data_IF_373811834117
#
_entry.id   IF_373811834117
#
_cell.length_a   1.000
_cell.length_b   1.000
_cell.length_c   1.000
_cell.angle_alpha   90.00
_cell.angle_beta   90.00
_cell.angle_gamma   90.00
#
_symmetry.space_group_name_H-M   'P 1'
#
loop_
_entity.id
_entity.type
_entity.pdbx_description
1 polymer ?
#
# COMPACT_ATOMS: atom_id res chain seq x y z
N UNK A 1 71.93 -47.87 -11.67
CA UNK A 1 71.15 -47.18 -10.43
C UNK A 1 70.73 -45.86 -10.49
N UNK A 2 69.20 -45.66 -10.58
CA UNK A 2 68.89 -44.30 -10.88
C UNK A 2 68.19 -43.77 -9.46
N UNK A 3 68.29 -42.91 -8.82
CA UNK A 3 67.25 -42.52 -7.85
C UNK A 3 65.93 -41.54 -8.31
N UNK A 4 65.00 -41.84 -7.96
CA UNK A 4 63.54 -40.99 -8.19
C UNK A 4 63.29 -40.19 -6.90
N UNK A 5 63.14 -38.59 -7.79
CA UNK A 5 63.21 -37.55 -6.88
C UNK A 5 61.63 -37.48 -6.42
N UNK A 6 61.50 -37.26 -4.80
CA UNK A 6 60.11 -37.23 -4.51
C UNK A 6 59.76 -35.56 -4.58
N UNK A 7 58.33 -35.33 -5.50
CA UNK A 7 58.08 -34.27 -5.31
C UNK A 7 57.40 -34.42 -4.55
N UNK A 8 56.97 -32.81 -3.32
CA UNK A 8 56.42 -32.49 -2.25
C UNK A 8 54.90 -32.15 -3.00
N UNK A 9 53.76 -32.13 -3.14
CA UNK A 9 52.41 -31.29 -3.17
C UNK A 9 52.01 -31.03 -2.23
N UNK A 10 52.56 -29.48 -2.37
CA UNK A 10 51.63 -28.43 -1.24
C UNK A 10 50.82 -28.09 -1.73
N UNK A 11 49.18 -28.63 -1.57
CA UNK A 11 47.52 -27.75 -1.83
C UNK A 11 47.72 -26.93 -0.93
N UNK A 12 47.41 -25.96 -1.52
CA UNK A 12 46.99 -24.46 -1.02
C UNK A 12 45.88 -24.86 -1.28
N UNK A 13 44.97 -24.72 0.07
CA UNK A 13 43.10 -24.36 0.26
C UNK A 13 43.17 -22.98 -0.18
N UNK A 14 42.66 -22.95 -0.76
CA UNK A 14 41.79 -21.44 -0.87
C UNK A 14 40.68 -21.60 0.21
N UNK A 15 40.86 -20.24 0.75
CA UNK A 15 39.33 -20.41 1.79
C UNK A 15 38.33 -19.56 1.61
N UNK A 16 37.24 -20.55 1.19
CA UNK A 16 35.58 -20.54 0.36
C UNK A 16 35.40 -19.39 2.10
N UNK A 17 35.62 -18.58 1.81
CA UNK A 17 34.96 -17.13 2.58
C UNK A 17 33.97 -16.54 1.94
N UNK A 18 33.56 -16.49 0.54
CA UNK A 18 32.46 -15.78 -0.27
C UNK A 18 30.78 -16.37 0.25
N UNK A 19 31.01 -17.75 0.07
CA UNK A 19 29.53 -18.13 0.18
C UNK A 19 28.92 -18.20 1.72
N UNK A 20 28.73 -17.44 2.91
CA UNK A 20 28.35 -17.47 3.84
C UNK A 20 27.41 -15.88 3.89
N UNK A 21 28.11 -14.92 3.01
CA UNK A 21 26.39 -13.86 2.63
C UNK A 21 25.85 -14.33 1.93
N UNK A 22 25.88 -15.23 0.48
CA UNK A 22 24.90 -15.46 0.13
C UNK A 22 24.03 -16.41 0.19
N UNK A 23 23.86 -17.28 1.47
CA UNK A 23 23.08 -18.02 2.10
C UNK A 23 22.26 -17.24 2.68
N UNK A 24 22.26 -16.39 3.45
CA UNK A 24 21.48 -15.56 4.60
C UNK A 24 19.98 -14.69 3.56
N UNK A 25 20.34 -14.68 2.11
CA UNK A 25 19.25 -13.78 1.54
C UNK A 25 17.97 -14.80 1.49
N UNK A 26 18.47 -16.14 1.15
CA UNK A 26 17.16 -16.87 0.80
C UNK A 26 16.19 -17.98 1.75
N UNK A 27 16.37 -17.17 2.53
CA UNK A 27 15.01 -17.39 3.82
C UNK A 27 14.51 -16.46 4.24
N UNK A 28 14.95 -14.87 4.37
CA UNK A 28 13.79 -13.74 4.63
C UNK A 28 12.70 -13.95 4.50
N UNK A 29 11.43 -14.33 5.23
CA UNK A 29 9.74 -14.93 5.55
C UNK A 29 9.31 -13.17 6.11
N UNK A 30 8.51 -13.13 6.26
CA UNK A 30 7.45 -12.46 7.41
C UNK A 30 6.38 -11.37 6.83
N UNK A 31 5.83 -10.61 7.76
CA UNK A 31 5.07 -9.64 7.72
C UNK A 31 5.75 -8.09 8.30
N UNK A 32 5.19 -7.02 7.78
CA UNK A 32 4.86 -5.90 8.46
C UNK A 32 4.18 -5.22 8.51
N UNK A 33 2.98 -4.85 10.03
CA UNK A 33 2.05 -4.11 9.46
C UNK A 33 2.05 -2.71 9.72
N UNK A 34 1.46 -1.58 8.49
CA UNK A 34 2.06 -0.38 9.15
C UNK A 34 0.69 0.17 9.40
N UNK A 35 0.35 0.92 10.24
CA UNK A 35 -0.71 1.68 10.41
C UNK A 35 -0.27 3.44 9.44
N UNK A 36 -1.45 3.93 8.51
CA UNK A 36 -1.38 5.05 8.16
C UNK A 36 -2.49 5.91 8.11
N UNK A 37 -2.07 7.36 7.82
CA UNK A 37 -3.48 8.15 7.93
C UNK A 37 -2.95 9.08 6.69
N UNK A 38 -3.65 9.59 6.18
CA UNK A 38 -4.10 10.19 4.73
C UNK A 38 -5.20 11.67 4.81
N UNK A 39 -4.60 12.28 4.42
CA UNK A 39 -5.60 13.19 3.92
C UNK A 39 -6.74 13.06 3.05
N UNK A 40 -7.89 13.03 3.51
CA UNK A 40 -9.21 12.51 2.39
C UNK A 40 -9.26 13.70 1.30
N UNK A 41 -8.78 12.84 0.00
CA UNK A 41 -9.36 13.45 -1.20
C UNK A 41 -11.14 14.44 -0.97
N UNK A 42 -11.37 15.24 -0.92
CA UNK A 42 -12.72 15.77 -1.07
C UNK A 42 -13.38 15.50 -2.56
N UNK A 43 -13.06 15.26 -3.26
CA UNK A 43 -13.70 14.38 -4.68
C UNK A 43 -14.13 12.56 -3.97
N UNK A 44 -13.53 11.77 -2.92
CA UNK A 44 -13.93 10.85 -2.83
C UNK A 44 -14.81 10.73 -1.60
N UNK A 45 -15.37 12.14 -0.79
CA UNK A 45 -16.42 12.17 -0.13
C UNK A 45 -17.77 12.42 -1.14
N UNK A 46 -19.04 11.90 -0.66
CA UNK A 46 -20.35 12.26 -1.23
C UNK A 46 -21.04 12.76 -0.13
N UNK A 47 -20.99 13.65 0.27
CA UNK A 47 -22.13 13.97 1.72
C UNK A 47 -23.55 14.63 0.99
N UNK A 48 -24.74 13.99 1.49
CA UNK A 48 -26.24 14.12 1.02
C UNK A 48 -26.81 14.53 2.33
N UNK A 49 -27.05 16.08 2.23
CA UNK A 49 -28.07 16.46 3.74
C UNK A 49 -29.39 16.86 2.87
N UNK A 50 -30.09 16.29 3.80
CA UNK A 50 -31.75 16.45 3.45
C UNK A 50 -32.34 16.12 2.27
N UNK A 51 -31.37 14.87 1.80
CA UNK A 51 -31.72 14.39 0.54
C UNK A 51 -30.65 14.99 -0.73
N UNK A 52 -30.60 15.95 -0.48
CA UNK A 52 -29.64 16.83 -1.44
C UNK A 52 -28.12 16.55 -1.24
N UNK A 53 -27.10 16.46 -2.39
CA UNK A 53 -26.06 16.21 -2.50
C UNK A 53 -25.08 17.54 -2.63
N UNK A 54 -24.30 17.54 -1.64
CA UNK A 54 -23.36 19.28 -0.58
C UNK A 54 -21.95 18.98 -1.23
N UNK A 55 -21.29 19.58 -2.05
CA UNK A 55 -19.99 20.00 -2.29
C UNK A 55 -19.18 20.10 -2.11
N UNK A 56 -17.96 19.83 -1.41
CA UNK A 56 -16.63 20.26 -0.58
C UNK A 56 -16.67 22.09 -0.74
N UNK A 57 -17.02 22.93 0.00
CA UNK A 57 -16.49 23.77 -0.23
C UNK A 57 -17.78 24.79 -0.31
N UNK A 58 -19.37 24.11 -0.10
CA UNK A 58 -20.10 25.28 -0.23
C UNK A 58 -20.78 25.46 1.06
N UNK A 59 -21.73 26.37 1.42
CA UNK A 59 -21.84 27.06 3.07
C UNK A 59 -22.56 26.08 3.45
N UNK A 60 -23.62 24.41 2.74
CA UNK A 60 -24.07 24.16 3.23
C UNK A 60 -23.35 22.53 3.65
N UNK A 61 -21.99 22.63 3.60
CA UNK A 61 -21.03 21.67 4.00
C UNK A 61 -20.57 21.41 5.55
N UNK A 62 -20.50 20.67 6.19
CA UNK A 62 -20.54 20.27 7.04
C UNK A 62 -18.98 20.60 7.75
N UNK A 63 -19.34 21.25 9.19
CA UNK A 63 -17.71 21.54 9.32
C UNK A 63 -17.04 20.17 10.10
N UNK A 64 -17.59 19.13 10.82
CA UNK A 64 -17.03 18.01 11.25
C UNK A 64 -16.77 17.14 10.54
N UNK A 65 -16.79 17.38 9.08
CA UNK A 65 -16.04 15.83 8.58
C UNK A 65 -14.62 16.07 8.43
N UNK A 66 -13.77 14.87 8.68
CA UNK A 66 -12.60 14.49 9.02
C UNK A 66 -12.08 14.82 8.04
N UNK A 67 -10.72 15.63 8.24
CA UNK A 67 -9.81 15.60 7.27
C UNK A 67 -8.62 14.79 6.93
N UNK A 68 -8.90 13.72 7.54
CA UNK A 68 -7.77 12.79 7.56
C UNK A 68 -8.39 11.64 7.78
N UNK A 69 -7.90 10.23 7.12
CA UNK A 69 -8.73 8.94 7.05
C UNK A 69 -6.87 8.05 7.70
N UNK A 70 -7.56 6.99 8.62
CA UNK A 70 -6.65 6.16 8.80
C UNK A 70 -6.83 4.96 8.06
N UNK A 71 -5.81 3.99 7.88
CA UNK A 71 -6.29 2.45 7.08
C UNK A 71 -4.33 1.77 7.49
N UNK A 72 -4.71 0.63 7.77
CA UNK A 72 -3.90 -0.48 7.65
C UNK A 72 -3.03 -0.98 6.40
N UNK A 73 -1.93 -1.16 6.24
CA UNK A 73 -0.64 -1.46 5.20
C UNK A 73 -0.29 -2.77 5.80
N UNK A 74 -0.42 -3.62 5.32
CA UNK A 74 0.63 -5.04 5.37
C UNK A 74 1.40 -5.57 3.99
N UNK A 75 2.76 -5.64 4.42
CA UNK A 75 3.77 -5.96 3.67
C UNK A 75 4.14 -7.51 3.85
N UNK A 76 3.36 -8.41 3.16
CA UNK A 76 4.29 -9.82 3.19
C UNK A 76 5.23 -10.13 2.29
N UNK A 77 6.39 -10.50 2.76
CA UNK A 77 7.56 -11.09 1.69
C UNK A 77 7.99 -12.15 1.97
N UNK A 78 8.63 -13.14 0.85
CA UNK A 78 9.37 -14.27 0.80
C UNK A 78 10.36 -13.94 0.00
N UNK A 79 11.19 -14.48 0.82
CA UNK A 79 12.82 -14.22 -0.60
C UNK A 79 12.74 -13.08 -1.24
N UNK A 80 12.87 -12.97 -2.41
CA UNK A 80 13.27 -11.35 -3.38
C UNK A 80 11.57 -10.77 -3.61
N UNK A 81 10.55 -11.84 -3.20
CA UNK A 81 8.96 -11.22 -3.59
C UNK A 81 8.11 -10.57 -2.00
N UNK A 82 7.34 -9.87 -2.46
CA UNK A 82 6.30 -9.08 -1.35
C UNK A 82 4.69 -8.96 -2.04
N UNK A 83 4.00 -9.00 -1.24
CA UNK A 83 2.53 -8.72 -1.47
C UNK A 83 2.29 -7.25 -0.62
N UNK A 84 1.97 -6.39 -1.15
CA UNK A 84 1.20 -5.76 -0.46
C UNK A 84 -0.02 -5.26 -0.27
N UNK A 85 -1.21 -5.57 0.31
CA UNK A 85 -2.07 -5.27 0.82
C UNK A 85 -2.87 -4.30 1.76
N UNK A 86 -3.85 -3.13 1.20
CA UNK A 86 -4.20 -1.95 1.97
C UNK A 86 -5.48 -2.44 2.63
N UNK A 87 -5.71 -2.16 3.94
CA UNK A 87 -6.88 -2.00 3.84
C UNK A 87 -7.18 -1.02 4.70
N UNK A 88 -8.90 -0.73 4.54
CA UNK A 88 -9.16 0.66 4.73
C UNK A 88 -8.85 2.11 4.10
N UNK A 89 -8.31 1.49 3.50
CA UNK A 89 -7.17 2.63 2.72
C UNK A 89 -7.81 3.32 1.06
N UNK A 90 -9.07 3.17 0.96
CA UNK A 90 -9.22 3.60 -0.10
C UNK A 90 -11.58 3.68 -0.19
N UNK A 91 -11.93 3.95 -1.42
CA UNK A 91 -13.43 3.93 -1.49
C UNK A 91 -13.94 4.85 -1.26
N UNK A 92 -15.12 4.94 -1.85
CA UNK A 92 -16.50 6.25 -1.45
C UNK A 92 -16.56 5.98 -0.47
N UNK A 93 -17.06 7.28 0.64
CA UNK A 93 -17.83 7.07 1.56
C UNK A 93 -18.98 8.02 1.11
N UNK A 94 -20.18 7.58 2.12
CA UNK A 94 -21.53 8.59 1.51
C UNK A 94 -21.54 8.46 3.09
N UNK A 95 -21.45 9.87 3.27
CA UNK A 95 -22.19 10.55 4.76
C UNK A 95 -23.81 11.35 4.48
N UNK A 96 -24.74 10.35 4.84
CA UNK A 96 -25.93 10.98 5.28
C UNK A 96 -26.29 12.13 6.42
N UNK A 97 -26.65 12.84 6.53
CA UNK A 97 -27.44 13.96 7.34
C UNK A 97 -28.59 14.22 7.53
N UNK A 98 -30.00 14.38 7.62
CA UNK A 98 -31.01 13.96 8.12
C UNK A 98 -31.34 14.84 8.98
N UNK A 99 -32.00 16.60 8.88
CA UNK A 99 -32.34 17.14 10.01
C UNK A 99 -33.89 17.06 10.65
N UNK A 100 -33.97 16.86 11.67
CA UNK A 100 -35.16 16.64 12.42
C UNK A 100 -36.12 17.76 12.39
N UNK A 101 -36.90 17.67 11.05
CA UNK A 101 -37.93 18.77 10.62
C UNK A 101 -38.70 19.23 11.62
N UNK A 102 -39.49 20.31 11.74
CA UNK A 102 -40.60 20.55 13.11
C UNK A 102 -41.57 19.70 13.29
N UNK A 103 -41.61 19.07 14.01
CA UNK A 103 -42.68 18.04 14.65
C UNK A 103 -42.26 16.34 14.48
N UNK A 104 -41.29 15.88 14.42
CA UNK A 104 -41.10 14.38 14.27
C UNK A 104 -40.59 14.25 14.84
N UNK A 105 -40.32 13.01 15.86
CA UNK A 105 -39.48 12.45 17.34
C UNK A 105 -38.18 11.57 16.48
N UNK A 106 -36.94 12.02 17.10
CA UNK A 106 -35.94 11.67 17.39
C UNK A 106 -34.64 12.18 16.18
N UNK A 107 -33.87 13.04 16.75
CA UNK A 107 -32.93 12.85 15.44
C UNK A 107 -31.90 12.25 15.25
N UNK A 108 -32.00 11.60 14.01
CA UNK A 108 -30.93 10.72 13.84
C UNK A 108 -29.60 11.41 13.43
N UNK A 109 -28.29 11.23 14.21
CA UNK A 109 -27.45 11.67 14.22
C UNK A 109 -26.49 11.07 12.59
N UNK A 110 -25.53 11.82 12.03
CA UNK A 110 -24.93 11.72 10.65
C UNK A 110 -24.71 10.03 10.92
N UNK A 111 -25.15 9.38 9.66
CA UNK A 111 -24.82 8.31 9.20
C UNK A 111 -23.49 8.43 7.89
N UNK A 112 -22.57 7.58 8.13
CA UNK A 112 -21.67 7.09 7.57
C UNK A 112 -21.68 5.83 6.70
N UNK A 113 -20.86 5.48 5.54
CA UNK A 113 -21.66 4.55 5.35
C UNK A 113 -20.14 4.17 4.08
N UNK A 114 -19.14 3.34 4.42
CA UNK A 114 -18.04 2.86 3.45
C UNK A 114 -18.74 1.90 2.30
N UNK A 115 -18.58 2.24 1.31
CA UNK A 115 -18.83 1.56 0.40
C UNK A 115 -17.88 0.84 -0.51
N UNK A 116 -16.45 0.56 -0.08
CA UNK A 116 -15.39 0.16 -0.44
C UNK A 116 -15.02 0.35 -1.74
N UNK A 117 -14.16 -0.26 -2.85
CA UNK A 117 -14.00 -0.14 -4.18
C UNK A 117 -14.92 -0.76 -4.77
N UNK A 118 -14.87 -0.49 -6.05
CA UNK A 118 -15.71 -1.51 -6.10
C UNK A 118 -14.69 -2.69 -7.58
N UNK A 119 -13.51 -3.02 -6.93
CA UNK A 119 -12.48 -3.67 -7.07
C UNK A 119 -11.75 -4.22 -5.96
N UNK A 120 -10.73 -5.07 -6.60
CA UNK A 120 -10.00 -5.62 -5.39
C UNK A 120 -8.34 -5.43 -6.32
N UNK A 121 -7.52 -4.60 -5.33
CA UNK A 121 -6.12 -4.60 -6.07
C UNK A 121 -5.56 -4.39 -5.11
N UNK A 122 -3.97 -5.34 -5.58
CA UNK A 122 -2.95 -5.94 -4.80
C UNK A 122 -1.75 -5.63 -5.61
N UNK A 123 -0.56 -5.19 -4.99
CA UNK A 123 0.60 -4.98 -5.33
C UNK A 123 1.44 -5.90 -5.10
N UNK A 124 2.18 -6.54 -5.71
CA UNK A 124 3.18 -7.45 -5.70
C UNK A 124 4.95 -6.26 -6.12
N UNK A 125 5.72 -6.56 -5.32
CA UNK A 125 7.46 -6.53 -5.58
C UNK A 125 8.21 -7.82 -6.03
N UNK A 126 9.04 -7.27 -6.54
CA UNK A 126 10.44 -7.84 -6.74
C UNK A 126 11.26 -6.89 -6.05
N UNK A 127 11.94 -7.14 -4.85
CA UNK A 127 12.74 -6.28 -4.16
C UNK A 127 14.45 -6.26 -4.88
N UNK A 128 14.57 -7.17 -5.36
CA UNK A 128 16.06 -7.66 -6.13
C UNK A 128 16.00 -6.92 -7.29
N UNK A 129 14.58 -6.87 -8.15
CA UNK A 129 14.79 -5.94 -9.78
C UNK A 129 14.31 -4.47 -9.41
N UNK A 130 13.70 -4.35 -8.10
CA UNK A 130 12.88 -2.96 -7.64
C UNK A 130 11.99 -2.63 -8.62
N UNK A 131 11.01 -3.86 -8.91
CA UNK A 131 9.86 -3.43 -9.79
C UNK A 131 8.57 -3.90 -9.02
N UNK A 132 7.55 -3.57 -9.35
CA UNK A 132 6.30 -3.52 -8.64
C UNK A 132 5.37 -4.01 -10.09
N UNK A 133 4.39 -4.99 -9.53
CA UNK A 133 3.16 -5.82 -10.59
C UNK A 133 1.53 -5.26 -9.89
N UNK A 134 1.18 -4.17 -10.05
CA UNK A 134 -0.21 -4.23 -10.08
C UNK A 134 -1.02 -4.92 -10.23
N UNK A 135 -1.64 -5.94 -9.69
CA UNK A 135 -3.01 -6.17 -9.96
C UNK A 135 -4.14 -5.58 -9.66
N UNK A 136 -5.15 -5.63 -10.53
CA UNK A 136 -6.52 -5.29 -10.50
C UNK A 136 -7.26 -6.66 -11.02
N UNK A 137 -8.48 -7.03 -9.67
CA UNK A 137 -9.33 -8.06 -10.01
C UNK A 137 -10.77 -7.10 -10.15
N UNK A 138 -11.55 -7.19 -11.29
CA UNK A 138 -12.83 -7.02 -11.78
C UNK A 138 -13.76 -7.96 -11.49
N UNK A 139 -14.68 -8.20 -10.83
CA UNK A 139 -15.91 -8.66 -10.55
C UNK A 139 -17.29 -7.90 -11.47
N UNK A 140 -17.66 -8.79 -12.61
CA UNK A 140 -19.27 -8.13 -13.61
C UNK A 140 -19.70 -9.03 -13.74
N UNK A 141 -21.07 -10.04 -13.63
CA UNK A 141 -22.00 -9.90 -14.08
C UNK A 141 -21.36 -11.51 -13.65
N UNK A 142 -21.02 -11.97 -12.44
CA UNK A 142 -20.14 -13.59 -11.53
C UNK A 142 -19.19 -13.78 -12.53
N UNK A 143 -18.26 -13.27 -13.43
CA UNK A 143 -16.74 -12.95 -14.25
C UNK A 143 -15.87 -12.64 -13.57
N UNK A 144 -14.86 -13.06 -13.01
CA UNK A 144 -13.60 -12.59 -12.74
C UNK A 144 -12.65 -12.31 -13.67
N UNK A 145 -12.03 -11.12 -14.04
CA UNK A 145 -10.98 -10.75 -14.66
C UNK A 145 -9.63 -10.19 -14.00
N UNK A 146 -8.71 -10.54 -13.97
CA UNK A 146 -7.85 -10.29 -13.33
C UNK A 146 -6.62 -9.45 -15.01
N UNK A 147 -6.29 -8.44 -14.32
CA UNK A 147 -5.41 -7.12 -15.24
C UNK A 147 -4.20 -7.40 -13.97
N UNK A 148 -3.00 -7.10 -15.06
CA UNK A 148 -1.64 -6.45 -14.53
C UNK A 148 -0.92 -5.54 -15.21
N UNK A 149 0.30 -4.67 -14.62
CA UNK A 149 0.55 -3.82 -14.95
C UNK A 149 2.20 -3.74 -14.36
N UNK A 150 2.93 -4.02 -15.05
CA UNK A 150 4.45 -4.41 -14.72
C UNK A 150 5.08 -2.84 -14.65
N UNK A 151 5.73 -1.97 -13.30
CA UNK A 151 6.50 -1.00 -13.37
C UNK A 151 8.16 -0.95 -12.59
N UNK A 152 8.98 -0.26 -12.92
CA UNK A 152 9.90 -0.31 -12.39
C UNK A 152 9.59 0.91 -10.77
N UNK A 153 10.18 0.32 -9.98
CA UNK A 153 9.71 1.55 -8.88
C UNK A 153 11.02 3.14 -9.06
N UNK A 154 10.25 3.47 -9.54
CA UNK A 154 10.92 4.75 -9.55
C UNK A 154 11.70 6.00 -7.91
N UNK A 155 13.33 5.98 -8.19
CA UNK A 155 13.72 6.47 -7.37
C UNK A 155 13.82 7.59 -7.28
N UNK A 156 13.45 8.74 -6.25
CA UNK A 156 13.34 9.47 -5.22
C UNK A 156 14.74 9.89 -5.07
N UNK A 157 15.43 11.56 -5.39
CA UNK A 157 17.13 11.86 -4.89
C UNK A 157 17.13 12.47 -3.64
N UNK A 158 18.34 12.58 -3.80
CA UNK A 158 18.44 13.73 -3.14
C UNK A 158 18.16 13.51 -0.88
N UNK A 159 18.39 12.28 -0.56
CA UNK A 159 18.13 11.92 0.78
C UNK A 159 19.34 12.09 1.22
N UNK A 160 18.92 12.69 2.51
CA UNK A 160 19.82 13.16 3.66
C UNK A 160 20.05 12.65 4.67
N UNK A 161 20.67 11.58 5.41
CA UNK A 161 20.59 11.09 6.35
C UNK A 161 21.37 11.91 7.70
N UNK A 162 20.81 11.62 8.32
CA UNK A 162 21.25 12.41 9.75
C UNK A 162 21.56 11.75 10.92
N UNK A 163 22.05 11.63 12.28
CA UNK A 163 22.63 10.44 13.28
C UNK A 163 21.51 10.73 14.16
N UNK A 164 19.89 11.41 14.29
CA UNK A 164 18.68 10.83 15.00
C UNK A 164 18.74 9.41 14.65
N UNK A 165 18.13 9.15 15.73
CA UNK A 165 17.77 7.35 15.71
C UNK A 165 16.60 7.63 16.70
N UNK A 166 16.05 6.34 16.47
CA UNK A 166 14.18 6.22 17.04
C UNK A 166 14.04 4.79 16.89
N UNK A 167 13.48 4.39 17.93
CA UNK A 167 12.97 2.81 18.23
C UNK A 167 11.82 2.39 17.11
N UNK A 168 10.98 1.79 16.46
CA UNK A 168 10.07 1.38 15.92
C UNK A 168 9.98 0.18 15.84
N UNK A 169 8.88 -0.79 16.16
CA UNK A 169 8.36 -1.64 16.04
C UNK A 169 9.51 -3.03 16.15
N UNK A 170 10.59 -2.56 17.67
CA UNK A 170 11.52 -3.12 17.84
C UNK A 170 13.11 -2.80 17.25
N UNK A 171 13.25 -2.28 15.77
CA UNK A 171 14.15 -2.11 15.49
C UNK A 171 15.26 -0.74 15.66
N UNK A 172 16.23 -0.47 15.69
CA UNK A 172 16.65 1.06 15.67
C UNK A 172 16.77 1.68 14.37
N UNK A 173 15.94 2.66 14.04
CA UNK A 173 15.87 3.53 13.10
C UNK A 173 16.69 4.69 12.76
N UNK A 174 17.17 4.96 11.61
CA UNK A 174 18.27 6.12 11.51
C UNK A 174 17.32 7.00 10.43
N UNK A 175 16.66 8.75 10.73
CA UNK A 175 16.42 9.61 10.36
C UNK A 175 17.37 10.23 8.84
N UNK A 176 16.20 10.33 8.00
CA UNK A 176 16.74 10.67 6.64
C UNK A 176 15.56 11.91 6.31
N UNK A 177 15.99 12.56 5.33
CA UNK A 177 15.27 13.87 4.55
C UNK A 177 15.06 13.78 3.39
N UNK A 178 13.81 13.44 2.83
CA UNK A 178 13.82 13.14 1.20
C UNK A 178 13.21 14.39 0.83
N UNK A 179 13.32 15.27 -0.27
CA UNK A 179 12.89 16.04 -1.07
C UNK A 179 11.69 15.33 -1.93
N UNK A 180 10.33 15.72 -1.88
CA UNK A 180 9.19 14.69 -2.64
C UNK A 180 7.94 15.24 -2.36
N UNK A 181 7.54 15.09 -3.46
CA UNK A 181 5.87 15.94 -3.58
C UNK A 181 5.80 17.28 -3.59
N UNK A 182 6.95 18.19 -3.80
CA UNK A 182 7.39 19.50 -3.66
C UNK A 182 6.87 20.03 -2.03
N UNK A 183 7.27 19.52 -0.92
CA UNK A 183 8.13 18.99 0.37
C UNK A 183 9.08 18.36 0.70
N UNK A 184 9.55 18.32 2.14
CA UNK A 184 10.45 17.36 2.69
C UNK A 184 9.85 16.44 3.68
N UNK A 185 10.34 15.10 2.98
CA UNK A 185 9.59 13.90 3.73
C UNK A 185 10.44 13.58 5.16
N UNK A 186 10.15 13.06 6.09
CA UNK A 186 10.80 12.83 6.95
C UNK A 186 10.39 11.33 6.72
N UNK A 187 11.67 9.98 6.73
CA UNK A 187 11.59 9.02 7.06
C UNK A 187 13.07 8.25 8.08
N UNK A 188 12.49 7.28 8.36
CA UNK A 188 12.95 6.25 9.38
C UNK A 188 13.52 4.81 8.91
N UNK A 189 14.01 4.88 8.71
CA UNK A 189 14.85 3.56 7.83
C UNK A 189 15.43 2.78 8.63
N UNK A 190 15.42 1.44 8.60
CA UNK A 190 16.53 0.13 9.32
C UNK A 190 17.17 -0.25 8.42
N UNK A 191 18.58 -0.68 8.79
CA UNK A 191 19.30 -1.55 8.19
C UNK A 191 19.48 -2.94 8.81
N UNK A 192 18.95 -3.48 9.64
CA UNK A 192 18.98 -4.53 10.67
C UNK A 192 17.75 -6.04 9.57
N UNK A 193 17.25 -5.20 9.18
CA UNK A 193 16.47 -5.87 7.84
C UNK A 193 17.33 -6.15 6.59
N UNK A 194 17.39 -7.41 6.50
CA UNK A 194 18.03 -7.65 4.71
C UNK A 194 17.53 -7.70 3.29
N UNK A 195 16.67 -6.76 4.00
CA UNK A 195 16.05 -6.51 2.53
C UNK A 195 15.93 -4.63 2.00
N UNK A 196 15.32 -3.94 0.88
CA UNK A 196 15.49 -2.92 0.54
C UNK A 196 13.97 -2.63 0.59
N UNK A 197 13.17 -1.53 0.94
CA UNK A 197 11.96 -1.73 0.75
C UNK A 197 11.33 -0.12 1.70
N UNK A 198 10.11 0.30 0.90
CA UNK A 198 9.44 1.33 1.86
C UNK A 198 7.80 1.17 1.77
N UNK A 199 7.08 1.66 2.80
CA UNK A 199 5.70 1.99 2.20
C UNK A 199 5.04 2.73 1.45
N UNK A 200 6.19 3.88 0.99
CA UNK A 200 5.98 4.87 -0.49
C UNK A 200 6.77 4.51 -1.22
N UNK A 201 6.40 3.54 -2.75
CA UNK A 201 7.73 2.74 -3.43
C UNK A 201 8.67 4.09 -3.86
N UNK A 202 8.13 5.19 -4.35
CA UNK A 202 9.11 5.99 -4.49
C UNK A 202 10.04 6.81 -3.84
N UNK A 203 10.19 6.19 -2.15
CA UNK A 203 10.60 6.42 -1.22
C UNK A 203 11.25 5.25 -0.36
N UNK A 204 11.90 4.44 -1.68
CA UNK A 204 12.58 3.49 -1.23
C UNK A 204 13.95 3.73 -1.00
N UNK A 205 14.63 3.65 -0.15
CA UNK A 205 16.05 3.89 -0.37
C UNK A 205 17.17 2.86 -0.79
N UNK A 206 18.58 3.36 -1.17
CA UNK A 206 19.55 2.04 -1.59
C UNK A 206 19.54 1.10 -0.94
N UNK A 207 19.46 1.05 0.68
CA UNK A 207 19.82 -0.28 1.37
C UNK A 207 18.79 0.36 2.49
N UNK A 208 18.42 -0.73 2.93
CA UNK A 208 17.14 -0.64 4.26
C UNK A 208 15.88 -0.68 4.36
N UNK A 209 15.17 -0.86 5.10
CA UNK A 209 13.79 -1.13 5.04
C UNK A 209 13.12 0.25 5.62
N UNK A 210 12.30 1.24 5.58
CA UNK A 210 11.58 2.67 5.80
C UNK A 210 10.52 1.70 6.62
N UNK A 211 10.64 1.75 8.09
CA UNK A 211 9.54 1.99 9.04
C UNK A 211 8.36 3.26 9.48
N UNK A 212 9.16 4.37 8.97
CA UNK A 212 8.06 5.25 8.84
C UNK A 212 8.79 6.43 8.27
N UNK A 213 6.90 7.00 7.38
CA UNK A 213 7.13 8.35 6.60
C UNK A 213 6.43 9.34 7.28
N UNK A 214 7.09 10.71 7.65
CA UNK A 214 6.26 11.62 8.13
C UNK A 214 6.12 12.84 6.82
N UNK A 215 5.04 13.33 6.24
CA UNK A 215 4.51 14.23 5.57
C UNK A 215 3.26 15.02 5.79
N UNK A 216 3.44 15.98 5.20
CA UNK A 216 2.04 16.70 5.63
C UNK A 216 0.54 16.32 5.23
N UNK A 217 0.73 15.29 4.21
CA UNK A 217 -0.59 14.92 3.45
C UNK A 217 -0.68 13.54 3.88
N UNK A 218 0.01 12.44 4.07
CA UNK A 218 0.65 11.38 4.21
C UNK A 218 1.71 10.59 5.55
N UNK A 219 1.42 9.71 6.58
CA UNK A 219 2.13 9.15 7.20
C UNK A 219 2.03 7.58 7.08
N UNK A 220 3.25 7.23 7.40
CA UNK A 220 2.94 5.64 7.67
C UNK A 220 3.93 4.97 8.94
N UNK A 221 3.10 4.39 9.84
CA UNK A 221 4.29 4.18 11.32
C UNK A 221 3.89 2.44 11.14
N UNK A 222 5.11 1.52 11.34
CA UNK A 222 4.93 0.18 10.87
C UNK A 222 4.99 -0.04 13.12
N UNK A 223 3.52 -0.81 12.97
CA UNK A 223 3.83 -0.81 14.28
C UNK A 223 4.10 -2.49 14.65
N UNK A 224 4.22 -3.22 13.66
CA UNK A 224 4.50 -5.26 13.98
C UNK A 224 5.48 -5.46 12.73
N UNK A 225 6.94 -5.81 13.25
CA UNK A 225 7.79 -6.66 11.77
C UNK A 225 7.43 -8.10 12.77
N UNK A 226 7.32 -9.26 12.55
CA UNK A 226 6.68 -10.64 12.07
C UNK A 226 7.55 -11.39 11.45
N UNK A 227 9.17 -11.66 12.04
CA UNK A 227 9.98 -12.40 10.56
C UNK A 227 9.07 -13.91 10.96
N UNK A 228 8.75 -14.20 12.09
CA UNK A 228 8.25 -15.91 11.86
C UNK A 228 6.66 -15.93 10.99
N UNK A 229 5.63 -15.15 10.73
CA UNK A 229 4.95 -15.14 10.08
C UNK A 229 5.32 -16.62 8.95
N UNK A 230 4.32 -17.21 8.80
CA UNK A 230 4.38 -18.06 7.23
C UNK A 230 3.96 -17.61 6.23
N UNK A 231 4.13 -17.31 5.60
CA UNK A 231 4.24 -16.41 4.21
C UNK A 231 5.09 -17.38 3.03
N UNK A 232 4.19 -17.97 2.50
CA UNK A 232 4.50 -18.91 1.28
C UNK A 232 5.00 -17.83 0.28
N UNK A 233 6.19 -18.32 -0.79
CA UNK A 233 6.48 -17.32 -1.95
C UNK A 233 5.58 -17.08 -2.70
N UNK A 234 4.50 -18.57 -3.04
CA UNK A 234 3.66 -18.37 -4.39
C UNK A 234 2.70 -16.97 -3.72
N UNK A 235 2.48 -17.22 -2.27
CA UNK A 235 1.32 -15.86 -1.62
C UNK A 235 1.35 -14.58 -2.30
N UNK A 236 2.94 -13.82 -2.76
CA UNK A 236 3.95 -13.26 -2.13
C UNK A 236 4.28 -12.87 -4.20
N UNK A 237 3.70 -13.87 -4.93
CA UNK A 237 4.04 -13.40 -6.29
C UNK A 237 2.81 -13.35 -7.05
N UNK A 238 2.41 -12.76 -8.07
CA UNK A 238 1.30 -12.03 -8.87
C UNK A 238 1.13 -13.70 -9.82
N UNK A 239 -0.17 -13.82 -9.72
CA UNK A 239 -0.78 -14.94 -10.46
C UNK A 239 -0.77 -14.85 -12.09
N UNK A 240 -0.33 -16.14 -12.62
CA UNK A 240 0.01 -16.20 -13.75
C UNK A 240 -1.39 -16.30 -14.82
N UNK A 241 -2.16 -15.82 -14.40
CA UNK A 241 -3.57 -15.91 -15.45
C UNK A 241 -4.05 -14.47 -15.66
N UNK A 242 -3.33 -13.22 -14.84
CA UNK A 242 -4.01 -12.12 -14.93
C UNK A 242 -3.09 -11.64 -16.35
N UNK A 243 -4.45 -10.70 -17.14
CA UNK A 243 -4.06 -9.93 -18.65
C UNK A 243 -2.85 -9.55 -18.64
N UNK A 244 -1.80 -9.05 -19.06
CA UNK A 244 -0.76 -7.97 -19.08
C UNK A 244 -1.08 -6.54 -19.63
N UNK A 245 -1.20 -5.45 -19.10
CA UNK A 245 -1.56 -4.32 -20.16
C UNK A 245 -0.79 -3.71 -19.51
N UNK A 246 -0.89 -2.38 -20.25
CA UNK A 246 0.15 -1.27 -19.85
C UNK A 246 -0.42 -0.15 -19.00
N UNK A 247 -0.04 0.38 -18.04
CA UNK A 247 0.15 1.08 -16.69
C UNK A 247 -1.23 2.14 -17.03
N UNK A 248 -1.10 2.91 -18.25
CA UNK A 248 -2.18 3.82 -19.14
C UNK A 248 -3.72 2.88 -18.81
N UNK A 249 -3.54 1.87 -19.31
CA UNK A 249 -4.79 0.76 -19.65
C UNK A 249 -5.35 0.23 -18.22
N UNK A 250 -4.54 0.02 -17.56
CA UNK A 250 -4.83 -0.38 -15.85
C UNK A 250 -5.86 1.16 -15.46
N UNK A 251 -4.67 2.14 -15.63
CA UNK A 251 -5.75 3.50 -14.82
C UNK A 251 -7.64 3.72 -15.40
N UNK A 252 -6.99 3.29 -16.93
CA UNK A 252 -8.56 3.42 -17.38
C UNK A 252 -9.53 2.69 -17.35
N UNK A 253 -9.45 1.31 -16.81
CA UNK A 253 -10.26 0.16 -16.13
C UNK A 253 -10.56 0.68 -15.41
N UNK A 254 -9.78 1.37 -14.40
CA UNK A 254 -9.78 1.66 -12.66
C UNK A 254 -11.01 2.80 -12.65
N UNK A 255 -10.56 3.75 -13.55
CA UNK A 255 -11.45 4.75 -13.58
C UNK A 255 -12.95 4.51 -14.26
N UNK A 256 -12.72 3.62 -15.27
CA UNK A 256 -14.15 3.01 -15.49
C UNK A 256 -14.81 2.10 -14.87
N UNK A 257 -14.17 1.15 -13.98
CA UNK A 257 -14.67 0.76 -12.82
C UNK A 257 -15.43 1.76 -11.70
N UNK A 258 -14.49 2.33 -10.98
CA UNK A 258 -15.55 3.63 -10.06
C UNK A 258 -16.66 4.43 -11.00
N UNK A 259 -16.79 4.98 -12.51
CA UNK A 259 -17.50 5.46 -12.86
C UNK A 259 -18.59 4.44 -12.98
N UNK A 260 -18.87 3.25 -13.47
CA UNK A 260 -19.94 2.16 -13.13
C UNK A 260 -20.58 1.86 -11.96
N UNK A 261 -19.77 2.28 -11.31
CA UNK A 261 -19.83 1.95 -9.73
C UNK A 261 -20.80 2.92 -9.19
N UNK A 262 -20.37 4.34 -9.54
CA UNK A 262 -21.08 5.65 -9.25
C UNK A 262 -22.27 5.50 -10.09
N UNK A 263 -22.28 5.51 -11.07
CA UNK A 263 -23.43 5.51 -11.89
C UNK A 263 -24.75 4.56 -11.11
N UNK A 264 -24.15 3.18 -11.03
CA UNK A 264 -25.24 2.36 -10.17
C UNK A 264 -25.65 2.75 -9.03
N UNK A 265 -24.68 3.54 -7.99
CA UNK A 265 -24.98 3.73 -7.02
C UNK A 265 -26.11 5.12 -6.76
N UNK A 266 -25.79 5.63 -7.95
CA UNK A 266 -26.61 7.30 -8.24
C UNK A 266 -28.33 6.29 -8.40
N UNK A 267 -28.15 5.64 -9.69
CA UNK A 267 -29.83 5.26 -10.28
C UNK A 267 -30.50 4.22 -8.67
N UNK A 268 -30.02 3.61 -7.85
CA UNK A 268 -30.01 2.78 -6.41
C UNK A 268 -30.78 3.46 -5.56
N UNK A 269 -29.54 4.81 -5.30
CA UNK A 269 -29.88 5.82 -4.16
C UNK A 269 -30.46 7.13 -4.49
N UNK A 270 -30.76 7.44 -6.09
CA UNK A 270 -30.71 9.10 -6.18
C UNK A 270 -32.24 9.58 -6.86
N UNK A 271 -33.13 8.10 -6.77
CA UNK A 271 -34.34 7.76 -7.24
C UNK A 271 -35.52 8.68 -5.66
N UNK A 272 -36.01 9.67 -6.43
CA UNK A 272 -37.40 10.40 -5.61
C UNK A 272 -38.11 9.38 -5.68
N UNK A 273 -38.29 8.23 -4.40
CA UNK A 273 -39.44 7.47 -4.18
C UNK A 273 -39.04 6.04 -4.03
N UNK A 274 -38.04 5.54 -2.93
CA UNK A 274 -38.32 4.64 -2.26
C UNK A 274 -39.13 4.09 -1.41
N UNK A 275 -40.96 4.60 -1.98
CA UNK A 275 -41.60 3.94 -1.50
C UNK A 275 -41.67 2.66 -1.99
N UNK A 276 -42.03 1.71 -0.67
CA UNK A 276 -41.98 0.41 -1.16
C UNK A 276 -43.19 -0.05 -2.04
N UNK A 277 -43.27 -0.93 -2.90
CA UNK A 277 -44.32 -1.95 -3.79
C UNK A 277 -43.81 -2.99 -4.29
N UNK A 278 -44.26 -4.07 -3.02
CA UNK A 278 -44.20 -5.66 -3.48
C UNK A 278 -42.94 -6.09 -3.47
#
# INVERSE_FOLDING_TARGET
>A
MKKPLTILFVALLLVTGLSAFQHLHAQSRGRISYEASRRIDPSQLRIVVNGQEVRPGSPDFPADVPDVRTFAQTLSFAGDYAKEVLEGGGGMMVRTVVDAGPGGGGSRGPQTTNLGRPFEESTYLNLQERSATTVLTLKKDDKTTEYRADAPIAKTEGWQLTDQTKKIAGYTCRKATVPFRKETYTVWLTTELPFTYSPIRELTPDKGVVLAVEGSTEQFRATKVDLKAPVAEADVRPGAQAQQVSEAELKELRDKARADFRQRMMDNFGGPGGGGRN
#
